data_IF_037572145091
#
_entry.id   IF_037572145091
#
_cell.length_a   1.000
_cell.length_b   1.000
_cell.length_c   1.000
_cell.angle_alpha   90.00
_cell.angle_beta   90.00
_cell.angle_gamma   90.00
#
_symmetry.space_group_name_H-M   'P 1'
#
loop_
_entity.id
_entity.type
_entity.pdbx_description
1 polymer ?
#
# COMPACT_ATOMS: atom_id res chain seq x y z
N UNK A 1 2.43 -35.13 43.25
CA UNK A 1 3.65 -33.96 43.16
C UNK A 1 3.59 -34.26 41.41
N UNK A 2 2.97 -33.28 40.81
CA UNK A 2 3.70 -31.74 40.40
C UNK A 2 4.52 -32.03 39.31
N UNK A 3 4.35 -32.14 38.04
CA UNK A 3 4.28 -31.01 36.89
C UNK A 3 6.06 -30.59 36.62
N UNK A 4 6.55 -31.05 35.16
CA UNK A 4 7.60 -30.18 34.50
C UNK A 4 7.38 -30.90 33.21
N UNK A 5 6.38 -30.67 32.43
CA UNK A 5 6.39 -31.10 30.75
C UNK A 5 5.48 -30.26 30.26
N UNK A 6 6.13 -28.76 29.91
CA UNK A 6 5.37 -27.97 28.67
C UNK A 6 6.85 -26.69 28.34
N UNK A 7 6.89 -27.12 27.14
CA UNK A 7 8.26 -26.16 27.43
C UNK A 7 8.27 -25.38 25.89
N UNK A 8 8.43 -26.57 24.70
CA UNK A 8 8.66 -25.79 23.31
C UNK A 8 6.98 -26.04 22.12
N UNK A 9 6.38 -27.20 22.76
CA UNK A 9 5.23 -28.01 21.82
C UNK A 9 4.23 -26.75 21.90
N UNK A 10 3.53 -26.41 22.86
CA UNK A 10 2.29 -25.82 22.99
C UNK A 10 2.20 -24.80 22.55
N UNK A 11 3.55 -24.19 22.68
CA UNK A 11 3.80 -22.56 21.69
C UNK A 11 3.89 -22.29 19.86
N UNK A 12 4.35 -23.50 19.75
CA UNK A 12 4.08 -23.60 18.42
C UNK A 12 2.76 -24.13 17.66
N UNK A 13 1.82 -24.71 18.64
CA UNK A 13 0.67 -25.12 18.35
C UNK A 13 -0.43 -23.88 18.20
N UNK A 14 -0.11 -23.35 19.58
CA UNK A 14 -0.94 -21.74 19.35
C UNK A 14 -0.71 -20.41 18.30
N UNK A 15 1.00 -20.85 17.71
CA UNK A 15 1.55 -19.75 16.90
C UNK A 15 0.64 -20.29 15.57
N UNK A 16 0.27 -21.23 15.22
CA UNK A 16 0.14 -22.17 13.95
C UNK A 16 -1.37 -21.72 13.82
N UNK A 17 -2.23 -22.09 14.92
CA UNK A 17 -3.75 -21.77 14.84
C UNK A 17 -3.96 -19.54 15.04
N UNK A 18 -2.89 -18.83 15.42
CA UNK A 18 -2.72 -17.67 14.83
C UNK A 18 -2.68 -17.25 13.52
N UNK A 19 -2.04 -17.89 12.81
CA UNK A 19 -1.56 -17.52 11.40
C UNK A 19 -2.65 -17.88 10.01
N UNK A 20 -3.59 -16.64 10.11
CA UNK A 20 -4.27 -16.92 8.96
C UNK A 20 -4.05 -17.01 7.34
N UNK A 21 -2.07 -17.00 7.42
CA UNK A 21 -1.69 -17.25 5.73
C UNK A 21 -1.41 -18.32 5.99
N UNK A 22 -0.86 -19.03 6.90
CA UNK A 22 -0.40 -20.47 7.31
C UNK A 22 1.20 -20.30 6.79
N UNK A 23 1.99 -19.02 6.63
CA UNK A 23 3.25 -19.57 6.84
C UNK A 23 4.00 -19.81 8.06
N UNK A 24 3.70 -19.24 8.68
CA UNK A 24 4.33 -20.31 10.03
C UNK A 24 4.29 -21.85 9.91
N UNK A 25 2.93 -22.27 9.86
CA UNK A 25 2.84 -23.41 9.69
C UNK A 25 3.49 -24.08 8.38
N UNK A 26 3.44 -23.43 7.54
CA UNK A 26 4.28 -24.49 5.94
C UNK A 26 5.94 -24.58 6.77
N UNK A 27 6.77 -22.76 6.87
CA UNK A 27 8.17 -23.24 7.66
C UNK A 27 8.00 -23.86 8.92
N UNK A 28 7.39 -24.00 9.68
CA UNK A 28 7.83 -25.28 10.74
C UNK A 28 8.00 -26.29 10.25
N UNK A 29 6.97 -26.77 8.75
CA UNK A 29 6.94 -28.25 8.26
C UNK A 29 8.45 -28.18 7.59
N UNK A 30 8.83 -27.13 7.24
CA UNK A 30 10.13 -27.10 6.36
C UNK A 30 11.34 -27.10 6.88
N UNK A 31 11.55 -26.36 8.42
CA UNK A 31 12.66 -26.73 9.25
C UNK A 31 12.46 -27.68 10.68
N UNK A 32 12.05 -28.29 9.91
CA UNK A 32 11.79 -30.09 11.00
C UNK A 32 12.05 -30.96 10.19
N UNK A 33 11.53 -30.68 8.71
CA UNK A 33 11.81 -32.10 8.13
C UNK A 33 12.53 -31.85 6.61
N UNK A 34 13.82 -31.48 6.90
CA UNK A 34 14.83 -31.51 6.09
C UNK A 34 16.25 -32.04 6.74
N UNK A 35 16.72 -33.00 6.34
CA UNK A 35 17.12 -33.77 5.71
C UNK A 35 17.38 -35.31 6.24
N UNK A 36 16.79 -36.39 5.30
CA UNK A 36 17.99 -36.97 4.37
C UNK A 36 16.81 -37.95 3.10
N UNK A 37 16.67 -37.58 1.72
CA UNK A 37 17.53 -38.27 0.53
C UNK A 37 16.09 -38.84 0.06
N UNK A 38 15.57 -39.48 0.22
CA UNK A 38 14.13 -40.35 -0.42
C UNK A 38 12.92 -40.15 0.36
N UNK A 39 12.20 -39.60 -1.15
CA UNK A 39 11.05 -40.00 -0.95
C UNK A 39 10.04 -39.47 -2.47
N UNK A 40 9.58 -40.15 -3.68
CA UNK A 40 9.06 -39.66 -5.15
C UNK A 40 7.61 -38.96 -4.99
N UNK A 41 7.12 -39.31 -3.41
CA UNK A 41 5.76 -38.69 -3.32
C UNK A 41 5.77 -37.81 -2.03
N UNK A 42 5.30 -36.65 -2.84
CA UNK A 42 5.02 -35.35 -2.31
C UNK A 42 3.46 -35.72 -1.58
N UNK A 43 3.13 -36.84 -0.89
CA UNK A 43 1.43 -37.03 -0.21
C UNK A 43 1.86 -35.91 0.69
N UNK A 44 1.08 -34.79 0.49
CA UNK A 44 0.62 -33.82 1.37
C UNK A 44 -0.19 -34.01 2.28
N UNK A 45 0.36 -34.91 3.34
CA UNK A 45 -0.48 -35.46 4.51
C UNK A 45 -0.90 -34.38 5.33
N UNK A 46 -2.64 -34.47 5.26
CA UNK A 46 -3.29 -33.55 6.07
C UNK A 46 -3.47 -33.46 7.47
N UNK A 47 -2.08 -33.21 8.14
CA UNK A 47 -1.93 -33.28 9.73
C UNK A 47 -3.45 -32.19 10.12
N UNK A 48 -4.22 -32.86 11.27
CA UNK A 48 -5.05 -32.78 11.83
C UNK A 48 -4.96 -31.13 12.08
N UNK A 49 -4.08 -30.46 12.75
CA UNK A 49 -3.62 -29.19 13.51
C UNK A 49 -4.08 -27.80 12.35
N UNK A 50 -3.44 -28.53 11.35
CA UNK A 50 -3.24 -27.78 9.83
C UNK A 50 -4.88 -27.45 9.16
N UNK A 51 -5.19 -28.52 9.34
CA UNK A 51 -7.08 -29.10 8.85
C UNK A 51 -7.84 -27.57 10.15
N UNK A 52 -7.47 -27.95 11.41
CA UNK A 52 -8.88 -27.17 12.50
C UNK A 52 -7.91 -26.08 12.72
N UNK A 53 -7.07 -25.75 11.94
CA UNK A 53 -6.58 -23.75 11.73
C UNK A 53 -6.94 -22.88 10.27
N UNK A 54 -6.86 -23.93 9.20
CA UNK A 54 -8.03 -23.61 7.89
C UNK A 54 -9.60 -23.46 8.35
N UNK A 55 -10.30 -24.08 8.72
CA UNK A 55 -11.79 -24.40 9.27
C UNK A 55 -12.23 -23.09 10.20
N UNK A 56 -11.49 -23.09 10.85
CA UNK A 56 -11.10 -21.83 12.39
C UNK A 56 -11.24 -20.35 11.36
N UNK A 57 -10.40 -20.36 10.47
CA UNK A 57 -10.40 -19.16 9.62
C UNK A 57 -11.64 -18.40 8.34
N UNK A 58 -11.66 -20.51 8.02
CA UNK A 58 -13.36 -20.03 7.18
C UNK A 58 -14.19 -19.90 7.57
N UNK A 59 -14.53 -20.30 9.40
CA UNK A 59 -15.87 -19.79 9.65
C UNK A 59 -15.72 -18.28 10.20
N UNK A 60 -14.45 -17.57 10.37
CA UNK A 60 -14.42 -16.24 10.10
C UNK A 60 -14.32 -15.68 9.33
N UNK A 61 -13.90 -16.13 8.41
CA UNK A 61 -14.10 -15.29 6.78
C UNK A 61 -15.37 -15.43 6.46
N UNK A 62 -16.39 -16.59 6.75
CA UNK A 62 -18.09 -16.70 6.17
C UNK A 62 -18.98 -16.19 7.19
N UNK A 63 -18.29 -16.11 8.34
CA UNK A 63 -19.18 -15.10 9.29
C UNK A 63 -18.88 -13.47 8.81
N UNK A 64 -17.28 -12.98 8.62
CA UNK A 64 -17.46 -11.58 7.98
C UNK A 64 -17.77 -11.22 7.14
N UNK A 65 -18.55 -12.21 5.94
CA UNK A 65 -18.95 -12.17 4.95
C UNK A 65 -20.16 -11.87 5.29
N UNK A 66 -20.60 -13.35 5.91
CA UNK A 66 -22.38 -12.89 6.39
C UNK A 66 -22.70 -11.61 7.25
N UNK A 67 -22.40 -11.27 7.68
CA UNK A 67 -22.01 -9.53 8.47
C UNK A 67 -21.95 -8.38 7.38
N UNK A 68 -21.34 -8.84 6.47
CA UNK A 68 -20.89 -7.62 5.51
C UNK A 68 -21.68 -7.83 4.60
N UNK A 69 -22.44 -8.98 4.10
CA UNK A 69 -23.25 -8.99 3.25
C UNK A 69 -24.71 -8.69 3.89
N UNK A 70 -24.99 -8.91 5.13
CA UNK A 70 -26.05 -8.39 5.74
C UNK A 70 -26.36 -6.87 5.77
N UNK A 71 -24.70 -6.48 6.12
CA UNK A 71 -25.11 -5.02 6.56
C UNK A 71 -24.94 -3.64 5.39
N UNK A 72 -24.34 -4.75 4.01
CA UNK A 72 -24.33 -4.26 2.69
C UNK A 72 -25.57 -3.59 2.26
N UNK A 73 -26.22 -2.91 2.03
CA UNK A 73 -26.88 -2.06 2.00
C UNK A 73 -26.67 -1.28 0.45
N UNK A 74 -26.64 -1.93 -0.68
CA UNK A 74 -26.71 -0.80 -2.24
C UNK A 74 -27.48 0.26 -1.94
N UNK A 75 -26.55 1.43 -1.62
CA UNK A 75 -26.68 2.61 -1.28
C UNK A 75 -25.56 3.14 -2.34
N UNK A 76 -25.86 2.79 -3.87
CA UNK A 76 -25.22 3.74 -4.43
C UNK A 76 -24.59 5.30 -3.82
N UNK A 77 -23.08 5.81 -3.56
CA UNK A 77 -23.51 7.66 -3.46
C UNK A 77 -23.63 8.36 -4.72
N UNK A 78 -25.26 7.67 -4.68
CA UNK A 78 -26.02 9.01 -5.78
C UNK A 78 -26.57 9.99 -4.54
N UNK A 79 -26.00 11.08 -4.18
CA UNK A 79 -26.44 12.16 -3.23
C UNK A 79 -28.00 11.59 -2.78
N UNK A 80 -27.92 12.01 -1.79
CA UNK A 80 -29.38 11.52 -0.72
C UNK A 80 -30.52 12.52 -1.40
N UNK A 81 -31.38 11.81 -2.29
CA UNK A 81 -32.78 13.00 -2.26
C UNK A 81 -33.12 14.29 -1.44
N UNK A 82 -33.20 13.62 -0.50
CA UNK A 82 -33.50 14.59 0.61
C UNK A 82 -32.63 16.00 0.82
N UNK A 83 -31.51 16.05 0.08
CA UNK A 83 -30.65 17.24 0.18
C UNK A 83 -31.01 17.92 -1.36
N UNK A 84 -31.46 17.12 -2.27
CA UNK A 84 -31.87 17.54 -3.65
C UNK A 84 -33.28 18.40 -3.26
N UNK A 85 -34.36 17.97 -2.38
CA UNK A 85 -35.18 18.42 -2.17
C UNK A 85 -34.79 19.50 -1.33
N UNK A 86 -34.13 19.98 -0.57
CA UNK A 86 -34.02 20.70 0.91
C UNK A 86 -33.57 22.01 -0.22
N UNK A 87 -32.70 21.57 -1.19
CA UNK A 87 -31.79 22.75 -2.35
C UNK A 87 -33.11 22.99 -3.22
N UNK A 88 -33.65 22.48 -3.45
CA UNK A 88 -34.98 22.86 -3.89
C UNK A 88 -36.35 24.07 -3.66
N UNK A 89 -35.96 23.79 -2.28
CA UNK A 89 -37.02 24.37 -1.69
C UNK A 89 -36.55 25.67 -0.78
N UNK A 90 -35.00 25.97 -0.84
CA UNK A 90 -34.24 27.11 -0.32
C UNK A 90 -34.00 27.87 -1.78
N UNK A 91 -34.81 27.53 -3.17
CA UNK A 91 -34.19 28.29 -4.17
C UNK A 91 -35.05 28.93 -4.67
N UNK A 92 -36.44 28.60 -4.49
CA UNK A 92 -37.84 28.84 -4.00
C UNK A 92 -38.26 30.57 -3.87
N UNK A 93 -37.60 31.02 -3.29
CA UNK A 93 -37.56 32.34 -2.35
C UNK A 93 -36.04 33.08 -2.74
N UNK A 94 -35.49 33.65 -3.81
CA UNK A 94 -34.61 34.48 -3.56
C UNK A 94 -34.95 36.07 -4.46
N UNK A 95 -35.41 37.40 -3.81
CA UNK A 95 -35.90 38.23 -5.02
C UNK A 95 -34.85 38.15 -5.78
N UNK A 96 -35.51 38.45 -6.94
CA UNK A 96 -34.39 38.35 -8.56
C UNK A 96 -33.52 40.33 -8.32
N UNK A 97 -32.71 40.01 -7.64
CA UNK A 97 -31.72 41.09 -7.60
C UNK A 97 -31.43 41.53 -8.53
N UNK A 98 -31.61 42.65 -9.78
CA UNK A 98 -31.10 43.03 -10.98
C UNK A 98 -29.93 44.08 -10.66
N UNK A 99 -28.95 42.51 -10.78
CA UNK A 99 -27.58 43.09 -10.84
C UNK A 99 -27.11 43.94 -12.14
N UNK A 100 -27.16 45.40 -11.97
CA UNK A 100 -27.10 46.17 -12.60
C UNK A 100 -25.61 45.73 -13.19
N UNK A 101 -25.38 45.87 -14.45
CA UNK A 101 -23.35 45.27 -14.30
C UNK A 101 -22.56 46.77 -14.50
N UNK A 102 -22.33 46.82 -13.41
CA UNK A 102 -21.43 47.55 -12.87
C UNK A 102 -20.19 46.51 -13.37
N UNK A 103 -19.69 46.77 -14.70
CA UNK A 103 -18.12 45.97 -15.20
C UNK A 103 -17.21 46.71 -14.04
N UNK A 104 -16.75 45.84 -12.91
CA UNK A 104 -15.64 46.72 -12.43
C UNK A 104 -14.66 46.35 -13.28
N UNK A 105 -13.39 47.66 -13.36
CA UNK A 105 -12.26 47.55 -14.34
C UNK A 105 -11.41 46.48 -13.75
N UNK A 106 -11.51 45.35 -14.29
CA UNK A 106 -10.69 43.84 -13.39
C UNK A 106 -8.95 44.35 -13.71
N UNK A 107 -8.65 44.62 -12.68
CA UNK A 107 -7.22 45.39 -13.28
C UNK A 107 -6.41 43.75 -13.83
N UNK A 108 -6.22 44.11 -15.12
CA UNK A 108 -5.34 43.18 -15.84
C UNK A 108 -4.41 43.18 -15.25
N UNK A 109 -4.40 41.93 -14.45
CA UNK A 109 -3.06 40.47 -13.95
C UNK A 109 -2.73 40.45 -14.52
N UNK A 110 -1.59 40.73 -15.08
CA UNK A 110 -0.66 39.84 -16.46
C UNK A 110 -0.21 38.81 -15.33
N UNK A 111 -0.57 37.50 -15.34
CA UNK A 111 0.19 36.19 -14.98
C UNK A 111 1.82 36.22 -14.96
N UNK A 112 2.62 36.54 -13.94
CA UNK A 112 4.06 36.85 -14.70
C UNK A 112 4.05 34.73 -14.30
N UNK A 113 3.84 34.23 -15.45
CA UNK A 113 4.50 32.75 -15.57
C UNK A 113 5.80 32.62 -15.52
N UNK A 114 6.29 32.92 -13.81
CA UNK A 114 7.71 32.31 -13.86
C UNK A 114 8.03 31.26 -13.43
N UNK A 115 9.32 30.67 -14.10
CA UNK A 115 9.82 29.40 -13.35
C UNK A 115 9.33 29.10 -11.99
N UNK A 116 9.61 29.95 -10.59
CA UNK A 116 9.97 30.59 -9.59
C UNK A 116 7.87 30.03 -9.17
N UNK A 117 7.15 30.39 -10.07
CA UNK A 117 5.52 30.60 -9.63
C UNK A 117 4.85 29.47 -9.93
N UNK A 118 5.46 29.18 -11.04
CA UNK A 118 4.80 27.06 -10.92
C UNK A 118 6.06 26.57 -10.34
N UNK A 119 6.78 26.52 -10.11
CA UNK A 119 7.65 25.74 -8.31
C UNK A 119 6.35 25.67 -7.26
N UNK A 120 6.11 26.59 -6.72
CA UNK A 120 5.57 26.95 -5.93
C UNK A 120 4.11 26.88 -5.99
N UNK A 121 3.55 26.88 -7.36
CA UNK A 121 2.28 26.21 -7.47
C UNK A 121 2.38 24.33 -6.72
N UNK A 122 3.85 23.97 -7.85
CA UNK A 122 4.19 22.70 -8.23
C UNK A 122 4.08 21.97 -6.14
N UNK A 123 4.89 22.52 -5.27
CA UNK A 123 5.05 21.89 -3.57
C UNK A 123 3.44 22.36 -2.85
N UNK A 124 3.03 23.63 -3.45
CA UNK A 124 2.10 23.55 -2.60
C UNK A 124 0.55 22.82 -3.32
N UNK A 125 0.43 22.52 -4.45
CA UNK A 125 -0.68 20.81 -4.49
C UNK A 125 0.24 19.94 -3.87
N UNK A 126 1.70 19.47 -4.32
CA UNK A 126 1.81 18.58 -3.87
C UNK A 126 1.74 18.39 -2.46
N UNK A 127 2.03 19.42 -1.94
CA UNK A 127 1.72 19.40 -0.06
C UNK A 127 0.16 18.79 0.24
N UNK A 128 -0.41 19.32 -0.31
CA UNK A 128 -1.71 18.93 -0.45
C UNK A 128 -2.56 17.95 -0.85
N UNK A 129 -1.97 17.33 -1.56
CA UNK A 129 -1.94 15.90 -1.96
C UNK A 129 -1.53 14.85 -1.06
N UNK A 130 -0.45 15.16 -0.78
CA UNK A 130 0.20 14.32 -0.17
C UNK A 130 -0.15 14.50 1.57
N UNK A 131 -0.54 15.33 1.76
CA UNK A 131 -1.86 15.71 3.63
C UNK A 131 -2.85 14.69 3.13
N UNK A 132 -3.60 14.92 2.15
CA UNK A 132 -4.81 14.06 2.00
C UNK A 132 -5.02 12.83 1.70
N UNK A 133 -3.90 12.09 1.50
CA UNK A 133 -3.52 10.66 0.88
C UNK A 133 -2.77 10.66 2.45
N UNK A 134 -1.70 11.04 3.01
CA UNK A 134 -1.59 10.84 4.41
C UNK A 134 -2.69 10.70 5.64
N UNK A 135 -3.22 11.54 5.60
CA UNK A 135 -4.36 11.78 6.65
C UNK A 135 -5.79 10.52 6.41
N UNK A 136 -5.66 9.79 5.36
CA UNK A 136 -6.58 8.52 5.11
C UNK A 136 -6.02 7.54 6.00
N UNK A 137 -7.27 6.56 6.28
CA UNK A 137 -6.84 5.39 6.87
C UNK A 137 -6.07 4.74 6.34
N UNK A 138 -6.28 4.29 5.02
CA UNK A 138 -5.21 3.64 4.10
C UNK A 138 -3.97 4.10 3.30
N UNK A 139 -3.91 5.70 4.05
CA UNK A 139 -2.37 6.24 3.90
C UNK A 139 -1.30 6.07 4.85
N UNK A 140 -0.91 7.00 5.53
CA UNK A 140 0.09 6.83 6.31
C UNK A 140 0.25 5.62 7.87
N UNK A 141 -1.22 5.70 8.16
CA UNK A 141 -1.31 4.91 9.57
C UNK A 141 -1.15 3.19 9.19
N UNK A 142 -1.51 2.89 8.24
CA UNK A 142 -1.20 1.68 7.46
C UNK A 142 0.30 1.17 6.73
N UNK A 143 0.80 2.02 6.50
CA UNK A 143 2.48 2.32 6.47
C UNK A 143 3.41 2.50 7.70
N UNK A 144 2.71 3.14 8.64
CA UNK A 144 2.81 2.61 10.18
C UNK A 144 3.01 1.74 10.76
N UNK A 145 2.18 0.80 10.50
CA UNK A 145 1.45 -0.24 10.85
C UNK A 145 2.55 -0.97 10.21
N UNK A 146 2.66 -1.50 9.12
CA UNK A 146 3.44 -1.90 8.49
C UNK A 146 4.94 -1.96 8.98
N UNK A 147 5.56 -0.78 9.15
CA UNK A 147 6.94 -0.78 10.30
C UNK A 147 6.77 -1.35 11.29
N UNK A 148 5.60 -0.80 12.21
CA UNK A 148 5.56 -1.65 13.26
C UNK A 148 5.77 -3.01 13.09
N UNK A 149 5.03 -3.97 12.44
CA UNK A 149 4.75 -5.54 12.38
C UNK A 149 6.45 -5.73 11.35
N UNK A 150 7.15 -4.73 11.06
CA UNK A 150 8.22 -5.34 11.18
C UNK A 150 9.50 -5.48 12.53
N UNK A 151 8.86 -4.37 13.26
CA UNK A 151 9.70 -4.17 14.47
C UNK A 151 9.39 -5.64 15.16
N UNK A 152 8.22 -6.28 15.07
CA UNK A 152 7.61 -7.64 15.72
C UNK A 152 7.93 -8.73 15.50
N UNK A 153 8.33 -8.90 13.60
CA UNK A 153 8.72 -9.98 13.39
C UNK A 153 10.59 -10.46 13.08
N UNK A 154 10.88 -9.43 12.51
CA UNK A 154 12.22 -9.24 12.09
C UNK A 154 12.97 -10.25 13.15
N UNK A 155 12.82 -10.13 15.05
CA UNK A 155 13.68 -10.60 15.57
C UNK A 155 13.20 -11.86 15.52
N UNK A 156 11.97 -12.32 15.92
CA UNK A 156 11.52 -13.89 15.19
C UNK A 156 12.36 -14.66 14.14
N UNK A 157 12.22 -13.72 13.26
CA UNK A 157 12.88 -14.11 12.00
C UNK A 157 14.44 -14.55 11.88
N UNK A 158 15.20 -12.96 12.40
CA UNK A 158 16.38 -13.64 13.27
C UNK A 158 16.93 -14.68 13.73
N UNK A 159 16.07 -14.78 14.91
CA UNK A 159 16.57 -16.03 15.71
C UNK A 159 16.12 -17.37 15.26
N UNK A 160 16.00 -17.53 14.43
CA UNK A 160 15.15 -18.76 13.82
C UNK A 160 16.51 -19.37 12.43
N UNK A 161 16.91 -18.59 12.41
CA UNK A 161 18.30 -18.92 11.39
C UNK A 161 19.62 -18.21 11.80
N UNK A 162 20.21 -19.70 12.11
CA UNK A 162 21.64 -19.56 12.34
C UNK A 162 22.29 -19.15 11.13
N UNK A 163 22.41 -17.71 11.24
CA UNK A 163 23.52 -16.73 10.73
C UNK A 163 24.35 -16.33 11.21
N UNK A 164 25.35 -17.33 11.19
CA UNK A 164 26.92 -16.64 11.95
C UNK A 164 27.59 -16.45 10.48
N UNK A 165 27.25 -16.41 9.87
CA UNK A 165 28.43 -16.24 8.30
C UNK A 165 27.91 -15.10 7.50
N UNK A 166 27.22 -14.51 7.55
CA UNK A 166 26.74 -13.14 6.57
C UNK A 166 26.83 -11.70 7.39
N UNK A 167 26.84 -10.40 7.60
CA UNK A 167 26.83 -8.86 7.87
C UNK A 167 25.02 -9.15 8.25
N UNK A 168 24.98 -8.60 9.44
CA UNK A 168 24.01 -9.13 10.15
C UNK A 168 22.97 -8.02 9.45
N UNK A 169 23.19 -6.81 8.87
CA UNK A 169 22.58 -5.65 8.23
C UNK A 169 22.06 -6.15 6.73
N UNK A 170 23.42 -6.77 6.11
CA UNK A 170 22.59 -7.44 4.67
C UNK A 170 21.59 -8.66 4.70
N UNK A 171 21.29 -9.22 5.90
CA UNK A 171 20.41 -10.09 5.99
C UNK A 171 19.38 -9.80 6.41
N UNK A 172 19.00 -8.63 6.98
CA UNK A 172 17.67 -7.43 7.43
C UNK A 172 17.15 -6.98 6.46
N UNK A 173 18.27 -6.40 5.63
CA UNK A 173 18.21 -5.59 4.14
C UNK A 173 17.49 -6.56 3.39
N UNK A 174 17.76 -7.70 3.28
CA UNK A 174 17.24 -8.52 2.37
C UNK A 174 15.84 -8.84 2.85
N UNK A 175 15.27 -9.03 4.09
CA UNK A 175 14.50 -9.33 4.80
C UNK A 175 13.11 -8.21 4.61
N UNK A 176 13.71 -6.63 4.56
CA UNK A 176 12.77 -5.80 4.70
C UNK A 176 12.83 -5.15 2.89
N UNK A 177 14.15 -5.73 1.92
CA UNK A 177 14.14 -5.05 0.41
C UNK A 177 13.85 -6.48 -0.32
N UNK A 178 12.76 -6.88 -0.64
CA UNK A 178 12.24 -8.04 -1.46
C UNK A 178 11.73 -7.55 -3.05
N UNK A 179 11.88 -8.22 -4.08
CA UNK A 179 11.88 -7.71 -5.31
C UNK A 179 10.41 -7.87 -5.71
N UNK A 180 9.65 -6.69 -6.17
CA UNK A 180 8.44 -6.86 -6.66
C UNK A 180 7.81 -7.87 -7.26
N UNK A 181 8.55 -8.47 -7.86
CA UNK A 181 8.14 -10.17 -8.16
C UNK A 181 7.94 -11.33 -7.24
N UNK A 182 8.15 -10.82 -6.36
CA UNK A 182 8.38 -11.89 -4.75
C UNK A 182 6.84 -12.08 -4.81
N UNK A 183 5.98 -12.87 -5.25
CA UNK A 183 4.49 -13.41 -4.28
C UNK A 183 4.50 -13.56 -3.10
N UNK A 184 5.58 -14.08 -2.52
CA UNK A 184 5.61 -14.89 -1.31
C UNK A 184 6.13 -13.77 -0.07
N UNK A 185 6.27 -12.61 -0.88
CA UNK A 185 6.65 -11.63 0.05
C UNK A 185 5.70 -10.86 1.20
N UNK A 186 5.53 -10.29 2.58
CA UNK A 186 4.97 -9.98 3.05
C UNK A 186 4.93 -8.10 2.61
N UNK A 187 5.47 -7.85 1.66
CA UNK A 187 5.64 -6.64 1.08
C UNK A 187 4.54 -6.10 -0.46
N UNK A 188 4.18 -7.06 -0.74
CA UNK A 188 2.91 -7.48 -1.64
C UNK A 188 2.30 -6.54 -1.39
N UNK A 189 1.87 -6.26 -0.75
CA UNK A 189 0.59 -5.04 0.08
C UNK A 189 1.07 -3.29 -0.82
N UNK A 190 2.51 -2.82 -0.76
CA UNK A 190 3.15 -1.97 -1.11
C UNK A 190 2.51 -1.81 -3.05
N UNK A 191 2.88 -2.14 -3.83
CA UNK A 191 2.22 -2.10 -5.14
C UNK A 191 0.75 -2.07 -5.11
N UNK A 192 -0.38 -3.09 -4.52
CA UNK A 192 -1.30 -3.15 -3.97
C UNK A 192 -1.52 -1.34 -3.82
N UNK A 193 -1.12 -1.04 -2.58
CA UNK A 193 -1.50 0.80 -2.33
C UNK A 193 -1.43 1.29 -3.11
N UNK A 194 0.12 1.01 -4.38
CA UNK A 194 0.35 2.16 -5.02
C UNK A 194 -0.87 1.76 -6.27
N UNK A 195 -1.32 1.42 -6.99
CA UNK A 195 -2.29 1.14 -7.21
C UNK A 195 -3.44 1.75 -7.16
N UNK A 196 -4.10 1.27 -5.43
CA UNK A 196 -5.01 2.24 -4.96
C UNK A 196 -4.55 3.56 -5.04
N UNK A 197 -3.19 4.31 -4.39
CA UNK A 197 -3.27 5.79 -3.93
C UNK A 197 -3.26 6.85 -5.45
N UNK A 198 -2.83 5.85 -6.60
CA UNK A 198 -2.73 6.84 -7.90
C UNK A 198 -3.89 6.79 -8.70
N UNK A 199 -5.05 5.55 -8.88
CA UNK A 199 -6.70 5.91 -8.65
C UNK A 199 -7.11 6.65 -7.89
N UNK A 200 -7.35 6.73 -6.69
CA UNK A 200 -7.42 7.66 -5.70
C UNK A 200 -7.30 9.32 -5.97
N UNK A 201 -6.46 9.06 -6.09
CA UNK A 201 -5.67 10.52 -6.59
C UNK A 201 -6.21 11.67 -7.57
N UNK A 202 -5.68 10.56 -8.80
CA UNK A 202 -6.52 10.91 -10.19
C UNK A 202 -7.44 11.10 -10.68
N UNK A 203 -8.33 10.49 -9.96
CA UNK A 203 -9.98 10.64 -9.82
C UNK A 203 -10.41 11.39 -8.87
N UNK A 204 -9.81 11.79 -7.66
CA UNK A 204 -10.72 12.75 -6.50
C UNK A 204 -11.05 14.09 -7.03
N UNK A 205 -10.35 14.79 -7.92
CA UNK A 205 -10.94 16.10 -8.41
C UNK A 205 -12.61 15.54 -9.45
N UNK A 206 -12.18 14.56 -9.90
CA UNK A 206 -13.44 14.53 -10.88
C UNK A 206 -14.97 14.23 -9.97
N UNK A 207 -14.23 12.83 -8.94
CA UNK A 207 -15.38 12.55 -7.73
C UNK A 207 -15.68 13.40 -6.71
N UNK A 208 -15.40 14.46 -6.69
CA UNK A 208 -15.58 15.59 -5.76
C UNK A 208 -15.92 16.81 -6.46
N UNK A 209 -16.15 16.49 -7.83
CA UNK A 209 -17.02 17.70 -8.96
C UNK A 209 -16.04 18.94 -8.72
N UNK A 210 -15.08 19.15 -8.29
CA UNK A 210 -14.00 20.04 -8.38
C UNK A 210 -13.32 20.13 -9.61
N UNK A 211 -13.39 19.59 -10.61
CA UNK A 211 -12.62 19.18 -11.75
C UNK A 211 -13.03 20.18 -12.74
N UNK A 212 -13.99 21.09 -12.68
CA UNK A 212 -14.12 22.27 -13.16
C UNK A 212 -13.96 23.86 -12.96
N UNK A 213 -13.24 23.27 -11.38
CA UNK A 213 -12.62 24.66 -10.92
C UNK A 213 -10.87 24.47 -10.99
N UNK A 214 -10.88 23.19 -10.51
CA UNK A 214 -9.01 22.63 -10.94
C UNK A 214 -9.16 23.20 -12.66
N UNK A 215 -9.68 23.23 -13.46
CA UNK A 215 -9.54 23.31 -14.96
C UNK A 215 -9.83 24.87 -14.79
N UNK A 216 -10.13 25.70 -13.84
CA UNK A 216 -10.35 27.49 -14.37
C UNK A 216 -9.42 27.91 -13.67
N UNK A 217 -7.98 27.02 -12.89
CA UNK A 217 -6.95 27.56 -12.15
C UNK A 217 -5.61 27.57 -13.57
N UNK A 218 -4.90 28.87 -13.26
CA UNK A 218 -3.84 28.94 -14.25
C UNK A 218 -2.60 28.48 -14.11
N UNK A 219 -2.94 26.83 -13.54
CA UNK A 219 -1.89 26.09 -13.22
C UNK A 219 -1.80 24.65 -14.76
N UNK A 220 -0.85 24.76 -15.10
CA UNK A 220 -0.91 24.13 -15.90
C UNK A 220 -0.75 22.54 -15.93
N UNK A 221 -1.42 21.72 -16.89
CA UNK A 221 -1.85 20.03 -16.29
C UNK A 221 -0.51 19.54 -16.23
N UNK A 222 0.28 19.87 -16.67
CA UNK A 222 1.91 19.12 -16.13
C UNK A 222 2.68 19.60 -14.71
N UNK A 223 2.32 20.58 -14.64
CA UNK A 223 2.44 20.71 -12.54
C UNK A 223 1.57 20.15 -12.33
N UNK A 224 0.06 20.02 -12.45
CA UNK A 224 -0.45 18.98 -11.88
C UNK A 224 -0.52 17.36 -11.62
N UNK A 225 -0.03 17.15 -12.99
CA UNK A 225 -0.01 15.63 -12.98
C UNK A 225 1.72 15.30 -12.12
N UNK A 226 2.61 16.04 -12.11
CA UNK A 226 3.37 15.95 -11.68
C UNK A 226 4.00 16.19 -10.11
N UNK A 227 2.85 17.05 -9.43
CA UNK A 227 2.84 17.31 -8.17
C UNK A 227 2.08 15.96 -7.27
N UNK A 228 1.03 15.27 -8.35
CA UNK A 228 0.32 14.08 -7.98
C UNK A 228 1.40 13.36 -7.84
N UNK A 229 2.29 13.01 -8.64
CA UNK A 229 3.79 12.06 -8.86
C UNK A 229 3.90 12.27 -7.60
N UNK A 230 4.71 13.41 -7.43
CA UNK A 230 5.51 13.56 -6.24
C UNK A 230 4.66 13.67 -4.69
N UNK A 231 3.91 13.54 -4.78
CA UNK A 231 3.00 13.20 -3.35
C UNK A 231 2.87 11.80 -3.06
N UNK A 232 2.56 10.91 -4.02
CA UNK A 232 2.71 9.27 -4.07
C UNK A 232 4.10 9.28 -3.29
N UNK A 233 5.14 9.92 -4.61
CA UNK A 233 6.54 9.52 -4.18
C UNK A 233 6.96 10.13 -3.12
N UNK A 234 6.39 10.74 -2.38
CA UNK A 234 6.74 11.15 -0.89
C UNK A 234 6.32 10.30 -0.29
N UNK A 235 4.79 9.88 -0.38
CA UNK A 235 4.43 8.92 0.61
C UNK A 235 4.86 7.74 1.05
N UNK A 236 5.73 7.34 -0.50
CA UNK A 236 6.26 6.30 -0.52
C UNK A 236 7.94 6.09 0.47
N UNK A 237 8.86 7.27 0.22
CA UNK A 237 9.76 7.79 1.04
C UNK A 237 9.67 7.34 2.39
N UNK A 238 8.02 8.16 2.99
CA UNK A 238 7.91 8.15 3.96
C UNK A 238 7.67 6.92 4.61
N UNK A 239 7.04 6.08 3.89
CA UNK A 239 6.73 4.58 3.94
C UNK A 239 8.21 3.89 4.62
N UNK A 240 9.06 3.98 3.75
CA UNK A 240 10.19 2.79 2.99
C UNK A 240 11.07 3.38 4.29
N UNK A 241 11.09 5.12 4.50
CA UNK A 241 12.43 5.21 5.59
C UNK A 241 11.78 5.21 6.97
N UNK A 242 10.49 4.90 7.45
CA UNK A 242 9.60 4.10 8.07
C UNK A 242 10.26 2.47 8.63
N UNK A 243 10.22 2.34 7.63
CA UNK A 243 10.56 0.29 7.42
C UNK A 243 12.19 0.45 7.16
N UNK A 244 12.79 1.01 7.09
CA UNK A 244 14.69 0.98 7.15
C UNK A 244 15.10 1.46 8.49
N UNK A 245 14.02 2.33 9.01
CA UNK A 245 14.49 2.89 10.43
C UNK A 245 14.02 1.80 11.07
N UNK A 246 13.27 1.03 11.62
CA UNK A 246 12.79 -0.23 12.08
C UNK A 246 13.70 -1.31 11.86
N UNK A 247 14.11 -1.27 10.58
CA UNK A 247 15.29 -2.61 10.70
C UNK A 247 16.65 -2.47 11.43
N UNK A 248 17.13 -0.78 11.44
CA UNK A 248 17.97 -0.28 11.90
C UNK A 248 17.62 -0.30 13.45
N UNK A 249 16.37 -0.15 14.21
CA UNK A 249 16.21 -0.21 15.50
C UNK A 249 16.31 -1.94 15.91
N UNK A 250 15.68 -2.84 15.07
CA UNK A 250 15.62 -4.19 15.41
C UNK A 250 17.52 -4.69 15.04
N UNK A 251 18.20 -4.43 14.67
CA UNK A 251 19.44 -4.34 14.30
C UNK A 251 20.61 -4.56 15.44
N UNK A 252 20.31 -2.99 16.87
CA UNK A 252 21.20 -2.78 17.23
C UNK A 252 20.66 -2.86 18.45
N UNK A 253 19.19 -3.29 18.79
CA UNK A 253 18.21 -4.26 19.71
C UNK A 253 19.23 -5.64 19.57
N UNK A 254 19.13 -6.21 18.89
CA UNK A 254 19.92 -7.58 18.58
C UNK A 254 21.78 -7.35 18.69
N UNK A 255 22.45 -6.27 19.22
CA UNK A 255 23.24 -6.29 19.44
C UNK A 255 24.61 -6.30 18.45
N UNK A 256 24.11 -5.67 16.87
CA UNK A 256 24.61 -5.67 16.14
C UNK A 256 24.98 -3.95 15.77
N UNK A 257 25.82 -4.05 14.54
CA UNK A 257 26.30 -2.10 13.92
C UNK A 257 25.54 -2.16 13.16
N UNK A 258 25.03 -1.54 12.70
CA UNK A 258 23.97 -1.03 11.57
C UNK A 258 24.85 -0.31 10.25
N UNK A 259 25.11 -0.64 9.11
CA UNK A 259 25.90 0.29 8.00
C UNK A 259 24.50 1.02 7.58
N UNK A 260 24.44 2.00 8.03
CA UNK A 260 23.44 3.24 7.11
C UNK A 260 23.55 3.25 6.22
N UNK A 261 24.82 3.21 5.41
CA UNK A 261 25.06 3.34 3.79
C UNK A 261 24.57 2.44 3.02
N UNK A 262 24.72 1.11 3.78
CA UNK A 262 23.60 -0.09 3.10
C UNK A 262 22.13 0.16 3.33
N UNK A 263 21.63 0.28 4.09
CA UNK A 263 20.39 0.70 4.39
C UNK A 263 19.69 2.09 3.27
N UNK A 264 20.70 3.13 3.00
CA UNK A 264 20.43 4.02 2.39
C UNK A 264 20.13 3.44 0.66
N UNK A 265 21.24 2.69 0.31
CA UNK A 265 21.52 2.37 -1.16
C UNK A 265 20.54 1.73 -1.10
N UNK A 266 19.85 0.82 -0.10
CA UNK A 266 18.99 -0.39 -0.49
C UNK A 266 17.52 -0.01 -0.24
N UNK A 267 17.58 0.97 0.47
CA UNK A 267 16.28 2.27 -0.32
C UNK A 267 16.27 2.66 -0.58
N UNK A 268 16.56 3.39 -1.27
CA UNK A 268 17.15 4.04 -2.43
C UNK A 268 16.68 3.40 -3.80
N UNK A 269 17.44 2.18 -4.19
CA UNK A 269 17.16 1.37 -5.05
C UNK A 269 15.81 1.00 -4.80
N UNK A 270 15.21 0.62 -3.86
CA UNK A 270 13.45 -0.16 -3.59
C UNK A 270 12.86 1.02 -3.77
N UNK A 271 13.14 2.43 -4.08
CA UNK A 271 12.59 3.59 -3.90
C UNK A 271 12.38 3.76 -5.12
N UNK A 272 13.70 3.38 -6.19
CA UNK A 272 13.53 3.68 -7.50
C UNK A 272 12.62 2.91 -8.12
N UNK A 273 12.64 1.69 -7.83
CA UNK A 273 12.05 -0.18 -8.46
C UNK A 273 10.43 0.63 -8.30
N UNK A 274 9.62 1.17 -7.49
CA UNK A 274 8.33 2.06 -6.92
C UNK A 274 7.91 3.02 -7.53
N UNK A 275 9.03 3.17 -7.87
CA UNK A 275 8.73 4.79 -8.88
C UNK A 275 8.44 4.24 -10.19
N UNK A 276 9.43 3.10 -10.71
CA UNK A 276 8.99 2.97 -12.08
C UNK A 276 7.52 2.14 -12.13
N UNK A 277 7.24 1.37 -10.91
CA UNK A 277 6.03 1.13 -10.79
C UNK A 277 4.93 1.85 -11.52
N UNK A 278 5.20 2.99 -10.36
CA UNK A 278 4.10 4.13 -10.10
C UNK A 278 3.75 4.70 -11.56
N UNK A 279 4.93 5.23 -12.33
CA UNK A 279 5.08 5.74 -13.82
C UNK A 279 4.10 4.67 -14.51
N UNK A 280 4.15 3.74 -14.73
CA UNK A 280 3.38 2.70 -15.26
C UNK A 280 2.23 2.63 -14.83
N UNK A 281 1.54 2.98 -13.75
CA UNK A 281 0.28 2.62 -13.03
C UNK A 281 -0.08 3.93 -13.51
N UNK A 282 0.49 4.94 -13.27
CA UNK A 282 -0.15 6.36 -14.15
C UNK A 282 -0.57 6.46 -15.45
N UNK A 283 0.43 5.56 -16.42
CA UNK A 283 0.31 5.64 -17.88
C UNK A 283 -0.92 4.88 -18.39
N UNK A 284 -0.95 3.61 -17.61
CA UNK A 284 -2.26 2.97 -17.54
C UNK A 284 -3.44 3.57 -17.18
N UNK A 285 -3.44 4.10 -16.05
CA UNK A 285 -4.74 5.34 -15.64
C UNK A 285 -5.26 5.95 -16.81
N UNK A 286 -3.79 6.80 -17.10
CA UNK A 286 -4.68 7.77 -18.05
C UNK A 286 -4.93 7.25 -19.89
N UNK A 287 -4.62 6.40 -19.85
CA UNK A 287 -5.04 5.17 -21.03
C UNK A 287 -6.66 4.90 -21.06
N UNK A 288 -6.62 4.22 -20.10
CA UNK A 288 -8.03 3.67 -20.00
C UNK A 288 -9.03 4.97 -19.41
N UNK A 289 -8.50 5.53 -18.70
CA UNK A 289 -9.98 6.91 -18.52
C UNK A 289 -10.71 6.22 -18.25
N UNK A 290 -10.75 5.30 -17.07
CA UNK A 290 -11.87 4.99 -15.85
C UNK A 290 -11.29 4.70 -14.60
N UNK A 291 -11.58 4.80 -13.82
CA UNK A 291 -10.99 4.38 -12.08
C UNK A 291 -11.17 3.10 -12.23
N UNK A 292 -12.18 2.57 -12.09
CA UNK A 292 -12.25 1.13 -11.24
C UNK A 292 -11.44 0.14 -12.78
N UNK A 293 -11.58 0.73 -14.10
CA UNK A 293 -11.50 0.06 -15.38
C UNK A 293 -9.43 0.23 -15.46
N UNK A 294 -9.11 1.00 -15.32
CA UNK A 294 -7.67 1.47 -14.97
C UNK A 294 -7.08 0.64 -13.59
N UNK A 295 -7.47 0.30 -12.56
CA UNK A 295 -6.71 0.15 -11.40
C UNK A 295 -7.11 -1.43 -11.77
N UNK A 296 -8.00 -2.36 -12.30
CA UNK A 296 -8.06 -3.73 -12.93
C UNK A 296 -6.79 -3.65 -13.70
N UNK A 297 -6.74 -3.07 -14.83
CA UNK A 297 -5.84 -3.03 -15.83
C UNK A 297 -4.08 -2.84 -14.94
N UNK A 298 -4.32 -1.66 -14.22
CA UNK A 298 -3.14 -1.60 -13.21
C UNK A 298 -2.07 -3.06 -12.70
N UNK A 299 -3.49 -3.60 -12.15
CA UNK A 299 -3.59 -5.24 -11.49
C UNK A 299 -3.20 -6.09 -12.43
N UNK A 300 -3.82 -6.39 -13.54
CA UNK A 300 -3.26 -7.36 -14.68
C UNK A 300 -1.86 -7.00 -15.07
N UNK A 301 -1.50 -5.86 -15.24
CA UNK A 301 -0.41 -5.66 -15.01
C UNK A 301 0.85 -5.81 -14.59
N UNK A 302 0.27 -5.33 -13.66
CA UNK A 302 1.40 -6.13 -12.03
C UNK A 302 1.33 -7.70 -11.77
N UNK A 303 0.33 -8.28 -12.45
CA UNK A 303 0.12 -9.91 -11.95
C UNK A 303 0.65 -10.26 -13.11
N UNK A 304 1.24 -9.93 -14.20
CA UNK A 304 2.07 -10.26 -15.71
C UNK A 304 3.64 -9.94 -15.06
N UNK A 305 4.06 -9.05 -14.28
CA UNK A 305 5.25 -8.97 -14.36
C UNK A 305 5.54 -9.90 -12.48
N UNK A 306 4.74 -10.21 -11.94
CA UNK A 306 4.58 -11.39 -10.87
C UNK A 306 4.97 -12.73 -11.19
N UNK A 307 4.73 -13.03 -12.25
CA UNK A 307 4.09 -14.40 -13.37
C UNK A 307 4.85 -14.29 -14.06
N UNK A 308 5.63 -13.32 -14.42
CA UNK A 308 6.69 -13.28 -15.20
C UNK A 308 7.85 -14.49 -15.77
N UNK A 309 7.93 -15.06 -14.54
CA UNK A 309 9.02 -16.26 -14.19
C UNK A 309 8.42 -17.31 -14.58
N UNK A 310 6.85 -17.65 -14.02
CA UNK A 310 6.75 -18.71 -14.07
C UNK A 310 5.78 -18.66 -15.61
N UNK A 311 5.73 -17.68 -16.48
CA UNK A 311 4.92 -18.08 -17.68
C UNK A 311 6.41 -18.05 -18.66
N UNK A 312 7.90 -18.21 -18.45
CA UNK A 312 8.89 -18.34 -19.28
C UNK A 312 9.10 -16.46 -20.38
N UNK A 313 8.85 -15.82 -19.43
CA UNK A 313 9.18 -14.47 -20.09
C UNK A 313 10.52 -13.94 -19.65
N UNK A 314 11.14 -15.01 -19.12
CA UNK A 314 12.97 -14.48 -18.48
C UNK A 314 13.80 -14.31 -19.74
N UNK A 315 14.59 -13.37 -19.60
CA UNK A 315 15.70 -13.25 -20.68
C UNK A 315 17.04 -14.79 -19.97
N UNK A 316 17.27 -15.24 -20.77
CA UNK A 316 18.27 -15.95 -20.69
C UNK A 316 19.84 -15.65 -20.16
#
# INVERSE_FOLDING_TARGET
>A
MTSVLYGPLAIGEWATLGDPVGFVAILNKYSIEVMPVDHENWDITLESTLLWGRLFWLLIGAGALFITYRRFKFSSPQGSRKEDKARARKQKVAPSISLRSAQPEIPYFRPAYNFLTALKQWQIITRMCFMHLAKRKAGLPILVLLALVVLVILPFSTKHMDFSMYPQSANIISLLTSPIDQVQSPWMIIPLLLIFYTAELLWRDRETRISNLVAATPVSEFVQFTAKASAIILLLTVGLGLRMLAGIVVEVLLGGHPDYLLYLTAGGLQLFTYVLLLMLIFFVQILVNQKFTGMLVSLIAYGLILFAANLGLEHP
#
